data_IF_280510605212
#
_entry.id   IF_280510605212
#
_cell.length_a   1.000
_cell.length_b   1.000
_cell.length_c   1.000
_cell.angle_alpha   90.00
_cell.angle_beta   90.00
_cell.angle_gamma   90.00
#
_symmetry.space_group_name_H-M   'P 1'
#
loop_
_entity.id
_entity.type
_entity.pdbx_description
1 polymer ?
#
# COMPACT_ATOMS: atom_id res chain seq x y z
N UNK A 1 -7.15 -12.82 4.05
CA UNK A 1 -8.21 -12.27 4.54
C UNK A 1 -9.15 -11.22 4.00
N UNK A 2 -9.72 -10.31 3.67
CA UNK A 2 -10.64 -9.88 2.56
C UNK A 2 -9.44 -8.27 2.58
N UNK A 3 -9.87 -7.38 1.61
CA UNK A 3 -9.22 -6.81 1.61
C UNK A 3 -10.31 -5.02 2.55
N UNK A 4 -9.64 -4.45 3.34
CA UNK A 4 -11.01 -3.52 3.69
C UNK A 4 -11.12 -2.57 3.27
N UNK A 5 -11.84 -1.82 2.89
CA UNK A 5 -12.41 -0.60 1.64
C UNK A 5 -11.93 0.29 2.99
N UNK A 6 -11.60 1.53 2.50
CA UNK A 6 -11.68 2.66 3.51
C UNK A 6 -9.75 2.50 4.44
N UNK A 7 -9.43 1.58 4.66
CA UNK A 7 -7.85 1.16 4.78
C UNK A 7 -7.19 2.02 4.61
N UNK A 8 -6.05 2.19 3.41
CA UNK A 8 -5.37 3.50 2.72
C UNK A 8 -4.14 2.82 3.12
N UNK A 9 -3.93 1.93 3.87
CA UNK A 9 -2.59 1.41 4.33
C UNK A 9 -1.66 0.87 3.35
N UNK A 10 -1.66 -0.16 2.31
CA UNK A 10 -0.72 -0.68 1.39
C UNK A 10 -0.91 0.90 0.80
N UNK A 11 -1.44 2.33 0.82
CA UNK A 11 -1.52 3.16 0.03
C UNK A 11 -0.23 4.17 1.04
N UNK A 12 -0.48 4.07 1.96
CA UNK A 12 0.46 4.60 2.35
C UNK A 12 1.77 4.26 3.16
N UNK A 13 1.27 3.39 3.74
CA UNK A 13 2.90 2.65 4.74
C UNK A 13 4.02 2.08 3.82
N UNK A 14 4.08 1.07 2.59
CA UNK A 14 4.88 0.65 1.75
C UNK A 14 5.79 1.26 0.62
N UNK A 15 7.09 0.82 0.41
CA UNK A 15 7.93 1.48 -0.46
C UNK A 15 7.26 0.97 -1.68
N UNK A 16 7.01 1.35 -2.93
CA UNK A 16 6.93 0.84 -4.09
C UNK A 16 7.64 1.44 -5.43
N UNK A 17 8.62 0.47 -5.58
CA UNK A 17 9.67 1.22 -6.81
C UNK A 17 8.90 0.99 -8.11
N UNK A 18 8.17 0.33 -8.53
CA UNK A 18 7.56 0.03 -9.45
C UNK A 18 6.66 2.04 -9.56
N UNK A 19 6.39 1.96 -11.09
CA UNK A 19 5.86 3.16 -11.20
C UNK A 19 4.25 2.85 -11.56
N UNK A 20 3.98 4.00 -10.77
CA UNK A 20 2.43 4.35 -10.79
C UNK A 20 1.84 5.26 -11.54
N UNK A 21 0.48 5.24 -11.89
CA UNK A 21 -0.13 6.97 -12.77
C UNK A 21 0.11 8.00 -12.09
N UNK A 22 0.39 9.04 -12.04
CA UNK A 22 1.17 10.11 -11.10
C UNK A 22 2.02 9.76 -10.91
N UNK A 23 3.11 9.03 -10.41
CA UNK A 23 4.49 8.86 -9.67
C UNK A 23 4.93 8.04 -10.56
N UNK A 24 6.03 8.28 -11.52
CA UNK A 24 6.78 7.54 -12.59
C UNK A 24 7.96 6.88 -11.51
N UNK A 25 8.78 7.22 -10.70
CA UNK A 25 9.46 6.57 -9.78
C UNK A 25 8.98 5.98 -8.47
N UNK A 26 7.70 5.59 -8.54
CA UNK A 26 6.81 4.67 -7.58
C UNK A 26 6.93 5.90 -6.29
N UNK A 27 6.72 5.06 -5.11
CA UNK A 27 6.34 6.10 -3.53
C UNK A 27 7.66 5.52 -2.54
N UNK A 28 7.45 6.41 -1.97
CA UNK A 28 8.60 5.96 -0.63
C UNK A 28 7.71 5.39 0.36
N UNK A 29 8.54 4.89 1.00
CA UNK A 29 7.74 4.22 2.71
C UNK A 29 7.11 5.60 3.05
N UNK A 30 6.01 5.69 3.74
CA UNK A 30 5.32 6.38 4.61
C UNK A 30 4.63 7.42 3.46
N UNK A 31 5.07 7.66 2.49
CA UNK A 31 4.85 8.29 1.40
C UNK A 31 3.17 7.89 1.01
N UNK A 32 2.28 9.09 0.96
CA UNK A 32 0.73 9.24 0.77
C UNK A 32 0.80 8.99 -1.08
N UNK A 33 0.10 8.08 -1.26
CA UNK A 33 0.02 7.59 -2.97
C UNK A 33 -1.07 8.74 -3.40
N UNK A 34 -0.75 8.86 -4.82
CA UNK A 34 -1.57 9.72 -5.45
C UNK A 34 -3.04 9.41 -5.84
N UNK A 35 -3.08 7.95 -6.10
CA UNK A 35 -4.39 7.08 -6.34
C UNK A 35 -5.10 7.44 -5.25
N UNK A 36 -5.01 7.78 -3.73
CA UNK A 36 -5.49 6.99 -2.65
C UNK A 36 -6.40 8.96 -2.51
N UNK A 37 -7.95 8.23 -2.54
CA UNK A 37 -9.06 9.16 -2.33
C UNK A 37 -9.11 10.15 -0.99
N UNK A 38 -9.92 10.49 -0.61
CA UNK A 38 -9.98 11.10 0.83
C UNK A 38 -11.08 10.50 1.80
N UNK A 39 -11.44 9.69 1.07
CA UNK A 39 -12.30 8.36 1.53
C UNK A 39 -11.37 7.23 1.99
N UNK A 40 -9.99 7.05 1.58
CA UNK A 40 -9.07 5.91 1.58
C UNK A 40 -9.24 5.14 0.46
N UNK A 41 -9.89 5.24 -0.20
CA UNK A 41 -10.18 4.18 -1.40
C UNK A 41 -9.15 4.29 -2.51
N UNK A 42 -8.69 3.32 -2.83
CA UNK A 42 -7.55 3.37 -4.22
C UNK A 42 -8.49 3.91 -5.50
N UNK A 43 -8.28 5.06 -6.52
CA UNK A 43 -9.14 4.90 -7.39
C UNK A 43 -8.89 4.26 -8.44
N UNK A 44 -7.57 3.64 -8.61
CA UNK A 44 -7.31 2.81 -10.04
C UNK A 44 -7.85 1.42 -9.41
N UNK A 45 -8.45 1.15 -8.40
CA UNK A 45 -8.59 -0.41 -7.59
C UNK A 45 -9.33 -1.37 -8.46
N UNK A 46 -8.77 -2.13 -9.21
CA UNK A 46 -9.19 -3.56 -10.31
C UNK A 46 -9.11 -2.96 -11.93
N UNK A 47 -8.72 -1.55 -12.20
CA UNK A 47 -8.07 -1.50 -13.29
C UNK A 47 -7.23 -1.84 -13.73
N UNK A 48 -6.59 -1.43 -14.95
CA UNK A 48 -5.52 -2.20 -16.24
C UNK A 48 -4.39 -1.07 -15.27
N UNK A 49 -4.73 0.27 -15.26
CA UNK A 49 -3.79 0.67 -14.81
C UNK A 49 -3.06 0.81 -13.21
N UNK A 50 -3.93 -0.21 -12.73
CA UNK A 50 -2.66 -0.70 -11.21
C UNK A 50 -1.62 -1.25 -11.74
N UNK A 51 -0.81 -0.50 -10.88
CA UNK A 51 0.01 -1.43 -10.81
C UNK A 51 0.67 -3.02 -10.25
N UNK A 52 1.66 -3.65 -11.31
CA UNK A 52 1.30 -5.38 -11.29
C UNK A 52 1.53 -5.71 -9.23
N UNK A 53 2.30 -4.89 -8.72
CA UNK A 53 2.85 -4.84 -7.39
C UNK A 53 1.44 -4.62 -6.26
N UNK A 54 0.57 -3.70 -6.64
CA UNK A 54 -0.76 -3.56 -5.78
C UNK A 54 -1.71 -3.96 -6.47
N UNK A 55 -1.69 -5.20 -7.57
CA UNK A 55 -2.50 -5.95 -7.65
C UNK A 55 -2.75 -7.36 -7.44
N UNK A 56 -1.38 -7.91 -7.18
CA UNK A 56 -0.97 -9.27 -6.79
C UNK A 56 -1.09 -8.99 -4.93
N UNK A 57 -0.62 -7.89 -4.33
CA UNK A 57 -1.07 -7.97 -3.18
C UNK A 57 -2.38 -8.53 -2.87
N UNK A 58 -2.44 -9.69 -1.98
CA UNK A 58 -3.37 -10.07 -1.53
C UNK A 58 -3.53 -10.04 -0.05
N UNK A 59 -4.73 -9.24 0.44
CA UNK A 59 -5.14 -9.12 1.82
C UNK A 59 -4.47 -10.31 3.19
N UNK A 60 -3.80 -9.95 4.18
CA UNK A 60 -2.95 -11.38 4.94
C UNK A 60 -3.70 -10.45 6.72
N UNK A 61 -3.97 -11.62 6.93
CA UNK A 61 -3.90 -11.44 8.73
C UNK A 61 -2.55 -10.60 9.32
N UNK A 62 -1.59 -11.58 9.12
CA UNK A 62 -0.39 -10.93 9.35
C UNK A 62 0.68 -9.51 9.09
N UNK A 63 0.11 -9.24 7.87
CA UNK A 63 0.47 -7.81 7.18
C UNK A 63 -0.72 -6.71 7.67
N UNK A 64 -2.04 -7.16 7.81
CA UNK A 64 -3.39 -6.02 7.59
C UNK A 64 -3.62 -6.27 9.07
N UNK A 65 -2.93 -6.67 10.04
CA UNK A 65 -3.85 -6.48 11.31
C UNK A 65 -5.81 -6.67 11.18
N UNK A 66 -5.96 -6.10 12.43
CA UNK A 66 -7.62 -6.16 12.55
C UNK A 66 -8.15 -4.84 12.87
N UNK A 67 -7.34 -3.36 12.88
CA UNK A 67 -7.48 -2.32 12.54
C UNK A 67 -6.84 -1.59 11.05
N UNK A 68 -7.27 -0.41 10.63
CA UNK A 68 -6.34 0.29 9.26
C UNK A 68 -4.91 1.11 10.13
N UNK A 69 -5.21 1.43 11.38
CA UNK A 69 -4.40 1.76 11.76
C UNK A 69 -2.87 1.21 12.85
N UNK A 70 -3.61 -0.24 12.81
CA UNK A 70 -2.46 -1.22 12.78
C UNK A 70 -1.72 -1.96 11.46
N UNK A 71 -2.43 -1.84 10.66
CA UNK A 71 -1.77 -2.37 9.16
C UNK A 71 -0.88 -1.40 8.99
N UNK A 72 -1.04 0.40 9.17
CA UNK A 72 0.17 1.08 8.72
C UNK A 72 1.07 0.69 9.27
N UNK A 73 0.81 0.08 10.98
CA UNK A 73 2.23 -0.09 12.05
C UNK A 73 2.85 -1.43 11.34
N UNK A 74 2.04 -2.24 11.13
CA UNK A 74 2.29 -4.10 10.66
C UNK A 74 3.13 -3.71 9.35
N UNK A 75 3.01 -3.10 8.39
CA UNK A 75 3.16 -2.87 6.81
C UNK A 75 3.94 -1.68 7.10
N UNK A 76 4.33 -0.74 7.44
CA UNK A 76 5.61 -0.13 8.14
C UNK A 76 6.70 -0.62 8.84
N UNK A 77 6.56 -1.93 9.86
CA UNK A 77 7.25 -2.46 10.37
C UNK A 77 8.23 -3.56 9.86
N UNK A 78 7.41 -3.94 8.58
CA UNK A 78 7.56 -5.04 7.54
C UNK A 78 8.40 -4.63 6.25
N UNK A 79 8.43 -3.26 6.17
CA UNK A 79 9.30 -2.44 5.52
C UNK A 79 10.66 -2.02 5.85
N UNK A 80 10.54 -2.12 7.24
CA UNK A 80 11.85 -1.82 8.11
C UNK A 80 12.84 -2.87 8.29
N UNK A 81 11.99 -4.24 8.44
CA UNK A 81 12.52 -5.23 8.46
C UNK A 81 13.03 -6.33 7.38
N UNK A 82 12.34 -5.50 6.36
CA UNK A 82 12.45 -6.59 5.40
C UNK A 82 13.41 -5.62 4.24
N UNK A 83 13.69 -4.27 4.87
CA UNK A 83 14.66 -3.25 3.88
C UNK A 83 15.94 -3.63 4.18
N UNK A 84 16.39 -3.72 2.76
CA UNK A 84 17.80 -3.76 2.62
C UNK A 84 18.57 -2.64 2.94
N UNK A 85 18.88 -2.22 4.01
CA UNK A 85 20.16 -1.52 4.80
C UNK A 85 20.74 -0.80 3.34
N UNK A 86 20.42 0.70 3.08
CA UNK A 86 20.98 1.16 2.27
C UNK A 86 22.54 1.35 2.82
#
# INVERSE_FOLDING_TARGET
MECRPGCGACCIAPSISSPIPGMPQGKSAGERCVQLSVDLLCLIFGEPDRPAVCSSFSADREVCGESSEEAVRLIGWWEQATCVAC
#
